data_IF_483128305549
#
_entry.id   IF_483128305549
#
_cell.length_a   1.000
_cell.length_b   1.000
_cell.length_c   1.000
_cell.angle_alpha   90.00
_cell.angle_beta   90.00
_cell.angle_gamma   90.00
#
_symmetry.space_group_name_H-M   'P 1'
#
loop_
_entity.id
_entity.type
_entity.pdbx_description
1 polymer ?
#
# COMPACT_ATOMS: atom_id res chain seq x y z
N UNK A 1 16.64 11.89 14.36
CA UNK A 1 15.41 10.77 14.21
C UNK A 1 14.74 10.67 12.75
N UNK A 2 15.12 10.08 12.12
CA UNK A 2 14.42 10.20 10.84
C UNK A 2 12.77 9.95 10.66
N UNK A 3 12.15 10.76 9.80
CA UNK A 3 10.34 11.72 9.76
C UNK A 3 10.06 9.99 9.40
N UNK A 4 9.24 9.17 10.22
CA UNK A 4 8.56 8.17 10.40
C UNK A 4 7.13 8.00 9.44
N UNK A 5 6.73 9.79 9.64
CA UNK A 5 5.09 9.91 8.88
C UNK A 5 5.73 10.35 7.44
N UNK A 6 5.21 10.09 6.80
CA UNK A 6 5.34 10.47 5.01
C UNK A 6 4.05 11.27 4.65
N UNK A 7 4.07 12.32 4.36
CA UNK A 7 3.34 13.07 3.59
C UNK A 7 3.12 13.32 2.13
N UNK A 8 2.26 12.68 1.60
CA UNK A 8 1.71 12.23 0.10
C UNK A 8 2.00 13.68 -0.15
N UNK A 9 2.31 13.40 -1.62
CA UNK A 9 2.39 14.56 -2.42
C UNK A 9 1.53 15.44 -3.04
N UNK A 10 1.49 15.89 -4.40
CA UNK A 10 0.47 16.38 -4.85
C UNK A 10 -0.35 15.70 -6.43
N UNK A 11 -1.18 15.55 -6.55
CA UNK A 11 -1.83 14.87 -7.79
C UNK A 11 -2.87 16.09 -8.64
N UNK A 12 -2.57 15.96 -9.52
CA UNK A 12 -3.61 16.36 -10.63
C UNK A 12 -4.28 15.70 -11.51
N UNK A 13 -5.56 15.56 -12.06
CA UNK A 13 -6.28 14.65 -12.50
C UNK A 13 -6.65 15.43 -13.90
N UNK A 14 -6.47 15.14 -14.84
CA UNK A 14 -6.70 15.47 -16.22
C UNK A 14 -7.62 15.01 -17.13
N UNK A 15 -7.62 14.90 -18.45
CA UNK A 15 -9.03 14.26 -19.00
C UNK A 15 -8.04 13.15 -19.06
N UNK A 16 -7.11 12.25 -19.82
CA UNK A 16 -6.16 11.54 -20.09
C UNK A 16 -4.88 11.41 -19.25
N UNK A 17 -4.89 12.09 -18.75
CA UNK A 17 -3.76 12.10 -18.16
C UNK A 17 -3.56 12.11 -16.13
N UNK A 18 -2.74 11.89 -15.59
CA UNK A 18 -2.65 11.75 -14.00
C UNK A 18 -0.70 12.91 -14.17
N UNK A 19 -1.05 14.15 -13.56
CA UNK A 19 0.34 14.68 -12.67
C UNK A 19 0.35 14.27 -11.58
N UNK A 20 1.70 13.64 -10.78
CA UNK A 20 2.29 13.46 -9.36
C UNK A 20 3.49 14.16 -9.18
N UNK A 21 3.35 14.75 -8.26
CA UNK A 21 4.81 15.78 -7.98
C UNK A 21 4.75 15.70 -6.30
N UNK A 22 6.04 15.43 -5.79
CA UNK A 22 6.46 15.59 -4.61
C UNK A 22 6.33 14.21 -4.05
N UNK A 23 6.27 13.37 -4.64
CA UNK A 23 6.44 11.91 -4.29
C UNK A 23 7.47 11.33 -3.51
N UNK A 24 6.78 10.42 -2.18
CA UNK A 24 8.04 10.45 -1.01
C UNK A 24 8.77 9.98 -1.51
N UNK A 25 8.18 8.26 -2.30
CA UNK A 25 8.89 6.95 -1.96
C UNK A 25 10.06 7.33 -3.67
N UNK A 26 11.54 6.91 -3.20
CA UNK A 26 12.78 6.86 -4.50
C UNK A 26 12.74 5.59 -5.09
N UNK A 27 12.01 4.68 -4.80
CA UNK A 27 11.92 3.37 -5.59
C UNK A 27 10.81 3.39 -6.25
N UNK A 28 9.87 4.50 -6.23
CA UNK A 28 8.66 4.50 -6.84
C UNK A 28 8.67 4.98 -8.30
N UNK A 29 8.42 4.74 -9.66
CA UNK A 29 8.58 5.61 -10.76
C UNK A 29 7.82 6.55 -10.56
N UNK A 30 7.07 6.91 -10.04
CA UNK A 30 6.04 8.21 -10.04
C UNK A 30 6.86 9.46 -9.10
N UNK A 31 8.73 8.88 -8.49
CA UNK A 31 9.38 9.77 -7.53
C UNK A 31 10.04 10.50 -8.53
N UNK A 32 10.65 11.78 -8.57
CA UNK A 32 9.71 12.88 -7.57
C UNK A 32 8.32 13.27 -8.14
N UNK A 33 8.55 13.24 -8.90
CA UNK A 33 7.04 13.40 -10.03
C UNK A 33 7.03 12.83 -11.72
N UNK A 34 6.09 12.47 -11.95
CA UNK A 34 5.24 11.71 -12.87
C UNK A 34 4.54 12.20 -13.34
N UNK A 35 3.69 12.24 -14.98
CA UNK A 35 2.66 12.04 -15.80
C UNK A 35 2.46 10.52 -16.15
N UNK A 36 1.59 10.33 -15.63
CA UNK A 36 1.11 8.95 -16.43
C UNK A 36 -0.43 8.71 -17.13
N UNK A 37 -0.28 9.01 -18.27
CA UNK A 37 -1.09 9.05 -19.58
C UNK A 37 -1.71 7.63 -18.91
N UNK A 38 -3.23 8.11 -19.32
CA UNK A 38 -4.41 6.48 -19.47
C UNK A 38 -3.81 4.93 -19.31
N UNK A 39 -3.57 5.09 -20.60
CA UNK A 39 -2.88 3.73 -21.01
C UNK A 39 -1.52 3.26 -20.52
N UNK A 40 -0.65 3.95 -19.73
CA UNK A 40 0.12 3.13 -18.55
C UNK A 40 -0.53 2.56 -17.99
N UNK A 41 -1.67 3.02 -16.68
CA UNK A 41 -2.48 2.85 -16.17
C UNK A 41 -3.59 1.31 -16.54
N UNK A 42 -2.70 0.29 -15.40
CA UNK A 42 -3.23 -0.90 -15.89
C UNK A 42 -4.62 -1.38 -15.14
N UNK A 43 -4.93 -0.64 -13.61
CA UNK A 43 -6.04 -0.23 -12.84
C UNK A 43 -5.75 0.49 -12.07
N UNK A 44 -7.07 1.04 -11.02
CA UNK A 44 -7.41 2.10 -9.77
C UNK A 44 -7.53 0.95 -8.69
N UNK A 45 -7.10 1.62 -7.67
CA UNK A 45 -8.09 0.97 -6.51
C UNK A 45 -8.91 1.83 -5.83
N UNK A 46 -9.78 2.47 -5.38
CA UNK A 46 -10.62 3.78 -4.76
C UNK A 46 -11.07 3.56 -3.37
N UNK A 47 -10.67 2.42 -3.15
CA UNK A 47 -11.33 2.03 -1.47
C UNK A 47 -10.59 1.31 -0.51
N UNK A 48 -11.27 2.03 0.39
CA UNK A 48 -10.28 2.45 1.56
C UNK A 48 -9.03 3.12 1.61
N UNK A 49 -8.44 3.87 2.60
CA UNK A 49 -7.18 4.69 2.55
C UNK A 49 -6.99 6.15 1.62
N UNK A 50 -5.94 5.75 1.17
CA UNK A 50 -5.65 6.41 -0.29
C UNK A 50 -6.07 5.57 -1.76
N UNK A 51 -6.14 6.54 -2.42
CA UNK A 51 -6.66 5.52 -3.57
C UNK A 51 -5.09 5.37 -4.17
N UNK A 52 -4.97 3.75 -5.39
CA UNK A 52 -3.89 3.58 -5.99
C UNK A 52 -4.19 3.31 -7.38
N UNK A 53 -3.16 3.85 -8.14
CA UNK A 53 -2.60 3.49 -9.72
C UNK A 53 -1.89 2.30 -9.79
N UNK A 54 -1.77 1.30 -10.51
CA UNK A 54 -1.53 0.14 -10.34
C UNK A 54 -0.77 0.17 -12.06
N UNK A 55 0.40 0.23 -12.13
CA UNK A 55 1.49 0.48 -13.48
C UNK A 55 2.00 -0.63 -13.23
N UNK A 56 2.57 -0.73 -14.70
CA UNK A 56 4.11 -1.77 -14.42
C UNK A 56 4.81 -2.10 -13.93
N UNK A 57 5.00 -2.95 -13.52
CA UNK A 57 5.96 -2.19 -12.11
C UNK A 57 5.69 -2.55 -10.59
N UNK A 58 4.41 -1.31 -10.82
CA UNK A 58 4.67 -0.43 -9.09
C UNK A 58 3.30 0.04 -8.99
N UNK A 59 2.82 0.28 -7.92
CA UNK A 59 1.64 0.65 -7.56
C UNK A 59 1.91 2.30 -6.60
N UNK A 60 1.38 3.64 -7.19
CA UNK A 60 1.46 4.70 -6.78
C UNK A 60 0.20 5.39 -5.98
N UNK A 61 0.39 5.88 -5.24
CA UNK A 61 -0.89 6.41 -4.34
C UNK A 61 -0.65 7.98 -4.75
N UNK A 62 -2.22 7.96 -4.74
CA UNK A 62 -3.37 9.35 -5.08
C UNK A 62 -3.88 9.62 -3.60
N UNK A 63 -3.65 11.02 -2.84
CA UNK A 63 -4.22 11.32 -2.34
C UNK A 63 -5.90 11.66 -2.31
N UNK A 64 -6.49 10.93 -1.06
CA UNK A 64 -7.76 10.38 -0.88
C UNK A 64 -9.00 11.29 -1.76
N UNK A 65 -8.50 13.10 -1.53
CA UNK A 65 -9.42 13.79 -1.53
C UNK A 65 -9.62 13.48 -3.31
N UNK A 66 -9.08 13.07 -3.81
CA UNK A 66 -9.25 12.66 -5.47
C UNK A 66 -9.76 11.48 -5.89
N UNK A 67 -10.68 10.79 -5.00
CA UNK A 67 -11.10 9.56 -5.11
C UNK A 67 -12.39 9.50 -6.07
N UNK A 68 -13.19 10.93 -6.44
CA UNK A 68 -14.02 11.01 -7.32
C UNK A 68 -13.64 11.10 -8.51
N UNK A 69 -12.64 11.96 -8.64
CA UNK A 69 -11.81 12.68 -10.02
C UNK A 69 -11.58 11.49 -10.50
N UNK A 70 -10.47 10.74 -9.82
CA UNK A 70 -9.84 9.17 -9.89
C UNK A 70 -10.82 8.11 -10.10
N UNK A 71 -12.09 7.88 -10.01
CA UNK A 71 -13.35 7.49 -10.33
C UNK A 71 -13.94 7.91 -12.02
N UNK A 72 -13.80 9.05 -12.27
CA UNK A 72 -13.95 9.59 -13.19
C UNK A 72 -13.32 9.17 -14.63
N UNK A 73 -12.50 9.52 -14.25
CA UNK A 73 -11.06 9.20 -14.96
C UNK A 73 -11.05 8.19 -15.53
N UNK A 74 -11.03 6.61 -14.58
CA UNK A 74 -10.81 5.76 -14.85
C UNK A 74 -12.03 5.15 -15.76
N UNK A 75 -13.52 5.33 -15.75
CA UNK A 75 -14.97 5.47 -15.97
C UNK A 75 -14.31 6.29 -17.56
N UNK A 76 -13.65 7.35 -17.67
CA UNK A 76 -13.62 7.62 -19.20
C UNK A 76 -12.58 7.45 -19.89
N UNK A 77 -11.23 6.66 -19.53
CA UNK A 77 -10.10 5.86 -19.87
C UNK A 77 -10.66 4.59 -19.95
N UNK A 78 -11.84 3.92 -19.76
CA UNK A 78 -12.01 2.62 -19.56
C UNK A 78 -10.75 1.50 -18.54
N UNK A 79 -10.21 2.34 -17.70
CA UNK A 79 -9.71 1.52 -17.10
C UNK A 79 -10.17 0.75 -15.93
N UNK A 80 -9.56 -0.68 -15.21
CA UNK A 80 -10.23 -1.44 -14.56
C UNK A 80 -10.28 -0.95 -12.90
N UNK A 81 -11.30 -1.06 -12.23
CA UNK A 81 -11.33 -0.53 -10.83
C UNK A 81 -10.92 -1.87 -10.32
N UNK A 82 -10.33 -2.37 -9.66
CA UNK A 82 -9.63 -3.60 -8.32
C UNK A 82 -10.38 -3.14 -7.13
N UNK A 83 -10.21 -4.66 -6.55
CA UNK A 83 -10.86 -4.43 -5.25
C UNK A 83 -9.74 -4.26 -4.43
N UNK A 84 -9.80 -3.65 -2.91
CA UNK A 84 -8.60 -2.98 -2.22
C UNK A 84 -8.16 -4.53 -1.30
N UNK A 85 -7.08 -4.50 -1.66
CA UNK A 85 -6.02 -5.54 -0.86
C UNK A 85 -5.85 -5.27 0.25
N UNK A 86 -6.12 -5.92 1.32
CA UNK A 86 -5.92 -6.19 2.62
C UNK A 86 -4.84 -7.10 3.29
N UNK A 87 -4.16 -7.23 2.56
CA UNK A 87 -2.84 -8.25 3.18
C UNK A 87 -1.99 -7.12 3.89
N UNK A 88 -1.98 -6.08 3.36
CA UNK A 88 -1.08 -5.34 4.63
C UNK A 88 -1.39 -5.20 5.79
N UNK A 89 -2.72 -4.60 5.69
CA UNK A 89 -3.89 -4.87 6.93
C UNK A 89 -3.68 -5.42 8.08
N UNK A 90 -3.74 -6.84 7.27
CA UNK A 90 -3.51 -8.07 8.10
C UNK A 90 -2.41 -8.91 8.61
N UNK A 91 -1.45 -8.24 7.55
CA UNK A 91 -0.07 -8.58 8.05
C UNK A 91 0.58 -7.89 9.60
N UNK A 92 -0.08 -6.31 9.09
CA UNK A 92 -0.03 -4.93 10.68
C UNK A 92 -1.13 -5.27 11.85
N UNK A 93 -2.01 -6.09 11.89
CA UNK A 93 -3.04 -5.86 12.63
C UNK A 93 -2.45 -6.16 13.93
N UNK A 94 -1.53 -6.98 14.24
CA UNK A 94 -0.68 -6.82 15.64
C UNK A 94 -0.33 -5.67 16.70
N UNK A 95 0.22 -4.60 15.18
CA UNK A 95 0.58 -3.26 15.76
C UNK A 95 -0.45 -2.35 15.58
N UNK A 96 -1.71 -2.43 15.91
CA UNK A 96 -2.51 -1.69 15.98
C UNK A 96 -3.20 -1.50 17.57
N UNK A 97 -3.53 -0.18 17.91
CA UNK A 97 -3.87 0.00 19.31
C UNK A 97 -5.24 -0.72 19.37
N UNK A 98 -5.47 -2.06 19.41
CA UNK A 98 -6.90 -2.75 19.22
C UNK A 98 -5.85 -4.14 19.51
N UNK A 99 -6.68 -4.72 20.70
CA UNK A 99 -6.64 -6.47 20.94
C UNK A 99 -7.57 -7.02 20.25
N UNK A 100 -7.08 -8.29 19.66
CA UNK A 100 -7.97 -8.77 18.47
C UNK A 100 -7.70 -10.85 19.54
N UNK A 101 -8.91 -11.13 19.95
CA UNK A 101 -9.30 -12.22 20.11
C UNK A 101 -8.31 -13.55 19.22
N UNK A 102 -8.02 -14.10 20.16
CA UNK A 102 -7.44 -15.53 19.17
C UNK A 102 -7.93 -16.05 17.96
N UNK A 103 -9.12 -16.17 17.96
CA UNK A 103 -9.86 -16.54 17.01
C UNK A 103 -9.96 -15.35 15.67
N UNK A 104 -9.98 -13.87 16.09
CA UNK A 104 -9.33 -13.08 14.99
C UNK A 104 -8.18 -13.09 14.54
N UNK A 105 -7.54 -13.23 14.92
CA UNK A 105 -6.05 -13.45 14.54
C UNK A 105 -6.34 -14.77 14.12
N UNK A 106 -6.64 -16.01 14.19
CA UNK A 106 -6.86 -16.83 13.14
C UNK A 106 -7.73 -16.69 11.62
N UNK A 107 -8.30 -15.94 11.71
CA UNK A 107 -9.28 -15.46 10.20
C UNK A 107 -8.20 -14.46 10.10
N UNK A 108 -7.87 -14.06 10.25
CA UNK A 108 -6.87 -12.86 9.57
C UNK A 108 -5.96 -13.89 8.95
N UNK A 109 -4.72 -14.61 9.48
CA UNK A 109 -4.07 -15.63 8.69
C UNK A 109 -4.48 -16.31 7.96
N UNK A 110 -5.95 -17.22 8.18
CA UNK A 110 -6.24 -17.88 7.22
C UNK A 110 -6.67 -17.26 5.92
N UNK A 111 -6.85 -15.92 5.96
CA UNK A 111 -7.18 -15.11 4.41
C UNK A 111 -5.97 -14.57 4.15
N UNK A 112 -4.53 -14.37 4.56
CA UNK A 112 -3.55 -14.13 4.82
C UNK A 112 -2.83 -15.44 3.31
N UNK A 113 -3.07 -16.79 4.02
CA UNK A 113 -2.98 -18.36 3.56
C UNK A 113 -3.60 -18.40 2.32
N UNK A 114 -5.01 -17.67 2.12
CA UNK A 114 -5.95 -17.98 1.13
C UNK A 114 -5.04 -16.96 -0.26
N UNK A 115 -4.53 -16.06 0.20
CA UNK A 115 -4.34 -15.29 -0.37
C UNK A 115 -2.22 -15.68 -1.01
N UNK A 116 -1.93 -16.33 -0.62
CA UNK A 116 -0.64 -16.87 -1.38
C UNK A 116 0.59 -16.88 -0.43
N UNK A 117 0.08 -16.22 0.97
CA UNK A 117 1.44 -15.91 1.44
C UNK A 117 1.56 -17.20 2.46
N UNK A 118 2.58 -17.58 3.27
CA UNK A 118 3.08 -18.48 3.89
C UNK A 118 3.10 -18.48 5.70
N UNK A 119 2.37 -19.14 5.96
CA UNK A 119 2.74 -18.82 7.69
C UNK A 119 4.24 -18.15 8.24
N UNK A 120 5.18 -18.81 7.89
CA UNK A 120 6.18 -18.73 8.07
C UNK A 120 6.69 -17.19 7.81
N UNK A 121 6.11 -16.88 6.53
CA UNK A 121 6.68 -15.46 5.58
C UNK A 121 5.53 -14.55 6.48
N UNK A 122 4.56 -14.59 7.00
CA UNK A 122 3.67 -13.97 7.62
C UNK A 122 4.58 -13.48 9.06
N UNK A 123 5.12 -14.33 9.96
CA UNK A 123 5.79 -14.04 10.47
C UNK A 123 7.23 -13.34 10.53
N UNK A 124 8.17 -13.48 9.60
CA UNK A 124 9.12 -13.29 9.31
C UNK A 124 8.80 -11.56 9.02
N UNK A 125 8.03 -11.31 8.05
CA UNK A 125 7.23 -10.26 8.00
C UNK A 125 6.91 -9.33 9.37
N UNK A 126 5.89 -9.68 9.99
CA UNK A 126 5.81 -9.21 11.23
C UNK A 126 7.22 -9.06 12.44
N UNK A 127 8.15 -9.58 12.11
CA UNK A 127 9.03 -9.91 13.15
C UNK A 127 9.97 -8.60 12.24
N UNK A 128 10.49 -8.32 11.13
CA UNK A 128 10.97 -7.70 10.15
C UNK A 128 10.90 -5.89 10.58
N UNK A 129 9.08 -5.74 10.44
CA UNK A 129 8.32 -4.39 10.41
C UNK A 129 8.08 -4.12 11.79
N UNK A 130 7.82 -5.13 12.78
CA UNK A 130 7.25 -4.68 14.05
C UNK A 130 8.06 -3.63 14.65
N UNK A 131 9.32 -3.52 14.90
CA UNK A 131 9.61 -2.35 15.92
C UNK A 131 9.80 -0.84 15.32
N UNK A 132 9.36 -1.02 13.81
CA UNK A 132 9.07 0.16 13.11
C UNK A 132 7.28 0.66 12.98
N UNK A 133 6.49 -0.44 12.87
CA UNK A 133 5.28 -0.08 12.82
C UNK A 133 4.75 0.44 14.36
N UNK A 134 5.33 -0.22 15.44
CA UNK A 134 5.38 0.12 16.58
C UNK A 134 5.94 1.67 17.27
N UNK A 135 7.02 2.23 16.99
CA UNK A 135 7.47 3.37 16.62
C UNK A 135 6.61 4.32 15.46
N UNK A 136 5.71 3.26 14.67
CA UNK A 136 4.79 4.81 13.58
C UNK A 136 3.80 4.88 14.34
N UNK A 137 2.92 3.71 14.54
CA UNK A 137 2.23 4.07 15.52
C UNK A 137 1.95 4.83 17.07
N UNK A 138 2.56 4.15 17.80
CA UNK A 138 2.55 4.90 19.22
C UNK A 138 3.45 6.09 19.67
N UNK A 139 4.62 6.09 18.94
CA UNK A 139 5.27 7.01 18.95
C UNK A 139 5.26 8.00 17.97
N UNK A 140 4.60 8.00 17.27
CA UNK A 140 4.08 9.25 16.60
C UNK A 140 2.57 10.06 16.94
N UNK A 141 1.89 9.27 17.78
CA UNK A 141 0.57 9.52 18.35
C UNK A 141 -0.38 8.96 17.74
N UNK A 142 0.09 8.56 16.77
CA UNK A 142 -1.40 8.36 15.44
C UNK A 142 -2.55 7.77 16.30
N UNK A 143 -1.88 6.27 17.39
CA UNK A 143 -2.62 5.85 17.91
C UNK A 143 -3.77 4.86 16.84
N UNK A 144 -3.82 4.56 15.66
CA UNK A 144 -4.68 4.07 15.14
C UNK A 144 -5.07 2.30 14.89
N UNK A 145 -6.43 2.45 15.03
CA UNK A 145 -7.35 1.40 16.00
C UNK A 145 -8.05 0.34 14.35
N UNK A 146 -8.17 1.24 13.46
CA UNK A 146 -8.50 0.55 12.46
C UNK A 146 -8.05 0.00 11.87
N UNK A 147 -6.88 0.19 10.91
CA UNK A 147 -5.90 -0.75 9.93
C UNK A 147 -4.69 0.39 9.76
N UNK A 148 -3.56 -0.30 9.66
CA UNK A 148 -2.34 0.35 8.95
C UNK A 148 -2.01 -0.58 7.35
N UNK A 149 -1.97 0.15 6.48
CA UNK A 149 -1.99 0.03 5.05
C UNK A 149 -0.32 -0.23 4.41
N UNK A 150 -0.36 -0.44 3.43
CA UNK A 150 0.78 -0.90 2.45
C UNK A 150 1.53 0.71 2.50
N UNK A 151 0.52 1.93 2.68
CA UNK A 151 0.91 3.42 2.67
C UNK A 151 2.00 3.24 3.52
N UNK A 152 1.51 3.13 5.36
CA UNK A 152 2.34 3.47 6.35
C UNK A 152 3.55 2.16 5.95
N UNK A 153 3.24 0.93 5.71
CA UNK A 153 4.49 -0.18 6.35
C UNK A 153 5.66 0.87 5.60
N UNK A 154 5.31 1.15 4.32
CA UNK A 154 6.40 2.14 3.41
C UNK A 154 6.66 3.17 3.85
N UNK A 155 6.35 3.91 4.77
CA UNK A 155 6.36 5.14 5.13
C UNK A 155 7.40 4.64 6.45
N UNK A 156 7.05 3.95 7.72
CA UNK A 156 8.14 3.39 8.97
C UNK A 156 9.12 2.53 8.22
N UNK A 157 9.47 1.48 7.05
CA UNK A 157 10.63 1.29 6.98
C UNK A 157 11.45 2.08 6.10
N UNK A 158 10.55 3.15 5.23
CA UNK A 158 11.78 4.07 5.01
C UNK A 158 12.66 4.90 5.70
N UNK A 159 12.71 4.87 7.27
CA UNK A 159 13.39 5.94 8.38
C UNK A 159 14.29 4.52 8.92
N UNK A 160 13.87 3.19 8.65
CA UNK A 160 14.98 2.75 9.15
C UNK A 160 16.02 1.90 7.82
N UNK A 161 15.89 1.99 6.89
CA UNK A 161 16.51 1.66 5.72
C UNK A 161 17.42 2.42 5.17
N UNK A 162 18.68 1.92 4.46
CA UNK A 162 19.42 2.41 3.56
C UNK A 162 18.50 2.64 2.28
N UNK A 163 19.03 3.28 1.59
CA UNK A 163 18.24 3.48 0.25
C UNK A 163 18.22 2.10 -0.91
N UNK A 164 19.38 1.21 -0.76
CA UNK A 164 19.46 0.06 -1.40
C UNK A 164 18.45 -1.36 -0.28
N UNK A 165 18.38 -1.43 0.58
CA UNK A 165 17.64 -1.96 1.32
C UNK A 165 16.12 -1.69 1.32
N UNK A 166 15.87 -0.57 1.54
CA UNK A 166 14.59 0.54 1.02
C UNK A 166 13.56 0.15 -0.58
N UNK A 167 14.76 0.22 -0.95
CA UNK A 167 14.02 -0.30 -2.84
C UNK A 167 14.12 -1.73 -2.66
N UNK A 168 14.61 -2.98 -1.88
CA UNK A 168 14.19 -4.09 -2.17
C UNK A 168 12.69 -4.27 -1.42
N UNK A 169 13.08 -3.77 0.09
CA UNK A 169 11.27 -3.83 0.84
C UNK A 169 10.61 -3.13 0.30
N UNK A 170 10.62 -2.45 -0.47
CA UNK A 170 9.16 -1.85 -1.76
C UNK A 170 9.06 -2.80 -2.69
N UNK A 171 10.06 -3.00 -3.26
CA UNK A 171 9.16 -4.16 -4.58
C UNK A 171 8.64 -5.78 -3.76
N UNK A 172 9.65 -5.65 -2.50
CA UNK A 172 8.68 -7.18 -1.82
C UNK A 172 7.17 -6.29 -1.07
N UNK A 173 7.13 -5.23 -0.94
CA UNK A 173 5.79 -5.08 -0.02
C UNK A 173 4.78 -4.83 -1.23
N UNK A 174 4.97 -3.79 -2.43
CA UNK A 174 4.32 -4.12 -3.83
C UNK A 174 3.64 -5.51 -4.24
N UNK A 175 4.50 -6.55 -4.45
CA UNK A 175 4.39 -8.09 -4.86
C UNK A 175 3.74 -8.53 -3.59
N UNK A 176 3.80 -8.22 -2.76
CA UNK A 176 2.65 -8.59 -1.54
C UNK A 176 1.27 -8.45 -1.76
N UNK A 177 1.22 -6.66 -1.90
CA UNK A 177 0.52 -5.81 -2.10
C UNK A 177 -0.89 -6.59 -3.17
N UNK A 178 0.09 -7.14 -3.90
CA UNK A 178 -0.60 -7.65 -5.36
C UNK A 178 -1.14 -9.03 -5.35
N UNK A 179 -0.84 -10.24 -4.45
CA UNK A 179 -1.24 -11.49 -4.68
C UNK A 179 -2.41 -11.21 -3.74
N UNK A 180 -3.69 -12.01 -4.44
CA UNK A 180 -4.87 -12.34 -4.17
C UNK A 180 -5.60 -13.89 -4.99
N UNK A 181 -6.88 -14.02 -4.24
CA UNK A 181 -7.05 -14.86 -4.37
C UNK A 181 -7.95 -15.34 -6.08
N UNK A 182 -7.23 -14.00 -6.70
CA UNK A 182 -8.13 -13.68 -8.28
C UNK A 182 -6.88 -14.04 -9.42
N UNK A 183 -6.07 -15.10 -9.34
CA UNK A 183 -5.44 -15.37 -10.29
C UNK A 183 -6.37 -15.95 -11.36
N UNK A 184 -6.09 -15.38 -13.23
CA UNK A 184 -6.94 -15.61 -13.71
C UNK A 184 -6.02 -17.02 -14.44
N UNK A 185 -5.59 -18.15 -13.57
CA UNK A 185 -5.17 -19.33 -13.91
C UNK A 185 -5.48 -20.15 -13.61
N UNK A 186 -6.43 -20.67 -12.33
CA UNK A 186 -7.29 -21.85 -12.03
C UNK A 186 -8.71 -21.76 -12.78
N UNK A 187 -8.89 -22.38 -14.51
CA UNK A 187 -9.75 -23.55 -14.78
C UNK A 187 -9.43 -24.72 -14.23
#
# INVERSE_FOLDING_TARGET
MNKLITTLGSSEIRESEILIQNYPFEPSVAYPGRIFIASEIEAVVLDFGNPKLHVTGDIVFVAAKYKNELKAFAKKNQISILPYSWNWDWVLEPFLDTEFSKADQRKTIEQLLKNGLRENEIMELRKEVGNQMIAYNFNTLLWEWVGLSLFDVLSAMKAKYTKAKYRDFYQRALEIEKRSTNHPGRT
#
